data_IF_972888976167
#
_entry.id   IF_972888976167
#
_cell.length_a   1.000
_cell.length_b   1.000
_cell.length_c   1.000
_cell.angle_alpha   90.00
_cell.angle_beta   90.00
_cell.angle_gamma   90.00
#
_symmetry.space_group_name_H-M   'P 1'
#
loop_
_entity.id
_entity.type
_entity.pdbx_description
1 polymer ?
#
# COMPACT_ATOMS: atom_id res chain seq x y z
N UNK A 1 63.62 -36.07 -0.54
CA UNK A 1 64.19 -34.60 -0.58
C UNK A 1 63.25 -33.98 -0.67
N UNK A 2 63.26 -32.61 0.36
CA UNK A 2 62.46 -31.66 -0.27
C UNK A 2 62.67 -30.32 -0.42
N UNK A 3 62.20 -30.82 -2.63
CA UNK A 3 62.28 -29.13 -3.00
C UNK A 3 61.98 -28.10 -2.63
N UNK A 4 62.76 -27.28 -2.30
CA UNK A 4 62.52 -25.62 -1.90
C UNK A 4 62.14 -25.15 -3.54
N UNK A 5 61.25 -24.79 -3.29
CA UNK A 5 60.07 -23.87 -4.06
C UNK A 5 60.54 -22.44 -3.82
N UNK A 6 61.45 -21.32 -4.43
CA UNK A 6 61.65 -20.50 -4.27
C UNK A 6 60.81 -19.36 -5.11
N UNK A 7 59.66 -18.35 -4.01
CA UNK A 7 58.90 -17.72 -4.66
C UNK A 7 59.14 -16.42 -5.39
N UNK A 8 58.87 -17.08 -6.69
CA UNK A 8 58.72 -15.46 -7.58
C UNK A 8 58.58 -14.09 -6.89
N UNK A 9 59.37 -13.20 -7.15
CA UNK A 9 58.62 -11.82 -6.79
C UNK A 9 57.24 -11.46 -7.19
N UNK A 10 57.49 -11.71 -8.69
CA UNK A 10 56.08 -11.67 -9.53
C UNK A 10 54.44 -12.02 -8.50
N UNK A 11 54.67 -13.55 -7.90
CA UNK A 11 53.96 -14.54 -7.59
C UNK A 11 53.45 -13.77 -6.41
N UNK A 12 54.10 -13.16 -5.78
CA UNK A 12 54.49 -12.29 -4.49
C UNK A 12 53.43 -11.25 -4.54
N UNK A 13 53.73 -10.33 -5.69
CA UNK A 13 53.48 -9.33 -6.01
C UNK A 13 51.88 -9.20 -6.47
N UNK A 14 51.43 -10.36 -7.58
CA UNK A 14 50.33 -11.11 -8.05
C UNK A 14 49.68 -10.98 -6.07
N UNK A 15 49.86 -11.91 -5.54
CA UNK A 15 49.30 -12.12 -3.76
C UNK A 15 48.80 -11.10 -3.31
N UNK A 16 49.63 -10.01 -3.11
CA UNK A 16 49.44 -9.17 -2.38
C UNK A 16 47.88 -8.10 -2.88
N UNK A 17 47.99 -8.24 -4.42
CA UNK A 17 46.54 -7.83 -5.35
C UNK A 17 45.76 -8.41 -4.98
N UNK A 18 45.99 -9.84 -5.31
CA UNK A 18 44.48 -10.48 -4.85
C UNK A 18 44.32 -10.17 -3.74
N UNK A 19 44.66 -10.51 -2.33
CA UNK A 19 44.29 -10.02 -0.95
C UNK A 19 43.70 -9.06 -1.05
N UNK A 20 44.26 -7.79 -2.02
CA UNK A 20 43.60 -6.52 -1.31
C UNK A 20 42.45 -6.46 -2.45
N UNK A 21 42.18 -6.68 -3.15
CA UNK A 21 40.68 -6.83 -4.19
C UNK A 21 40.22 -7.79 -3.55
N UNK A 22 40.12 -8.93 -2.58
CA UNK A 22 39.46 -9.89 -2.02
C UNK A 22 39.10 -9.00 -0.72
N UNK A 23 39.58 -8.30 -0.30
CA UNK A 23 39.70 -7.36 1.15
C UNK A 23 38.35 -6.15 0.80
N UNK A 24 38.64 -5.33 -0.48
CA UNK A 24 37.66 -4.45 -0.94
C UNK A 24 36.52 -5.34 -1.42
N UNK A 25 36.57 -6.73 -1.97
CA UNK A 25 35.36 -6.93 -2.20
C UNK A 25 34.34 -7.21 -1.25
N UNK A 26 35.29 -7.72 0.11
CA UNK A 26 34.32 -8.11 1.27
C UNK A 26 33.72 -6.82 1.94
N UNK A 27 34.41 -5.66 2.09
CA UNK A 27 34.05 -4.26 2.58
C UNK A 27 32.39 -3.97 1.34
N UNK A 28 33.26 -4.19 0.10
CA UNK A 28 31.58 -3.90 -0.56
C UNK A 28 30.61 -4.63 -0.71
N UNK A 29 30.75 -5.75 -0.50
CA UNK A 29 29.90 -6.55 -0.12
C UNK A 29 29.12 -6.13 1.27
N UNK A 30 29.84 -6.21 2.79
CA UNK A 30 29.16 -5.42 3.79
C UNK A 30 28.55 -4.26 3.69
N UNK A 31 28.89 -2.93 2.87
CA UNK A 31 28.26 -1.94 2.96
C UNK A 31 26.73 -2.23 2.03
N UNK A 32 26.84 -3.09 0.76
CA UNK A 32 25.61 -2.83 0.18
C UNK A 32 24.84 -4.20 1.15
N UNK A 33 25.10 -4.82 1.57
CA UNK A 33 24.63 -5.50 2.39
C UNK A 33 23.69 -4.50 3.50
N UNK A 34 24.36 -3.79 4.02
CA UNK A 34 23.32 -3.25 5.06
C UNK A 34 22.14 -2.05 4.32
N UNK A 35 22.56 -1.34 3.16
CA UNK A 35 22.12 -0.34 2.22
C UNK A 35 20.70 -1.50 2.24
N UNK A 36 20.78 -2.51 1.44
CA UNK A 36 19.82 -3.71 1.15
C UNK A 36 19.16 -4.13 2.63
N UNK A 37 19.25 -3.87 3.80
CA UNK A 37 18.63 -4.36 4.85
C UNK A 37 17.80 -3.45 5.81
N UNK A 38 18.82 -2.09 5.22
CA UNK A 38 17.26 -1.21 5.16
C UNK A 38 16.73 -0.41 4.87
N UNK A 39 16.90 -0.94 3.20
CA UNK A 39 15.83 -0.72 2.41
C UNK A 39 14.63 -1.54 2.14
N UNK A 40 15.07 -2.85 2.61
CA UNK A 40 13.81 -3.91 3.43
C UNK A 40 13.51 -3.80 4.02
N UNK A 41 13.40 -3.13 5.40
CA UNK A 41 12.57 -2.93 6.75
C UNK A 41 12.10 -1.26 6.46
N UNK A 42 12.45 -0.55 5.71
CA UNK A 42 11.44 0.41 5.03
C UNK A 42 10.26 -0.02 4.10
N UNK A 43 10.58 -0.96 3.09
CA UNK A 43 9.78 -1.13 2.62
C UNK A 43 8.81 -2.20 3.35
N UNK A 44 9.22 -2.93 4.64
CA UNK A 44 8.42 -4.16 5.14
C UNK A 44 7.32 -3.35 6.17
N UNK A 45 8.14 -1.98 6.84
CA UNK A 45 6.95 -0.88 7.40
C UNK A 45 5.92 -0.01 6.62
N UNK A 46 5.99 0.20 5.25
CA UNK A 46 5.18 0.38 4.76
C UNK A 46 4.81 0.07 3.71
N UNK A 47 4.60 -1.65 3.74
CA UNK A 47 3.58 -2.54 3.06
C UNK A 47 2.99 -3.25 4.65
N UNK A 48 3.59 -2.87 5.21
CA UNK A 48 2.42 -3.38 6.88
C UNK A 48 1.70 -2.52 6.87
N UNK A 49 1.71 -1.21 6.99
CA UNK A 49 1.10 -0.40 7.21
C UNK A 49 -0.37 -0.17 6.13
N UNK A 50 0.29 -0.41 5.12
CA UNK A 50 -0.65 -0.49 3.84
C UNK A 50 -1.95 -1.55 3.88
N UNK A 51 -1.31 -3.01 4.39
CA UNK A 51 -1.83 -3.71 4.28
C UNK A 51 -3.16 -3.68 5.36
N UNK A 52 -2.70 -3.14 6.63
CA UNK A 52 -3.32 -2.80 7.49
C UNK A 52 -4.63 -1.77 7.10
N UNK A 53 -4.21 -0.94 6.79
CA UNK A 53 -5.33 0.36 6.00
C UNK A 53 -6.43 -0.59 4.41
N UNK A 54 -5.63 -1.73 4.02
CA UNK A 54 -6.66 -2.20 3.36
C UNK A 54 -7.13 -3.14 3.35
N UNK A 55 -6.95 -3.53 5.04
CA UNK A 55 -8.04 -4.78 5.52
C UNK A 55 -8.85 -3.90 6.37
N UNK A 56 -8.40 -2.52 6.89
CA UNK A 56 -9.58 -1.61 7.44
C UNK A 56 -10.74 -1.59 6.57
N UNK A 57 -10.40 -0.87 5.38
CA UNK A 57 -10.97 -0.76 4.45
C UNK A 57 -11.99 -1.70 3.77
N UNK A 58 -11.61 -2.75 3.72
CA UNK A 58 -11.90 -4.01 3.16
C UNK A 58 -13.24 -4.47 4.09
N UNK A 59 -12.50 -4.42 5.57
CA UNK A 59 -14.03 -5.02 6.54
C UNK A 59 -14.92 -3.84 6.70
N UNK A 60 -15.02 -2.94 6.04
CA UNK A 60 -16.20 -1.73 5.91
C UNK A 60 -16.64 -1.98 4.64
N UNK A 61 -15.89 -2.08 3.38
CA UNK A 61 -16.61 -2.52 2.40
C UNK A 61 -17.35 -4.19 1.85
N UNK A 62 -17.11 -4.91 3.00
CA UNK A 62 -17.27 -5.96 2.89
C UNK A 62 -18.77 -6.00 3.94
N UNK A 63 -19.03 -4.52 4.32
CA UNK A 63 -20.55 -4.65 5.33
C UNK A 63 -21.33 -3.62 4.85
N UNK A 64 -20.97 -3.12 3.31
CA UNK A 64 -21.58 -2.71 2.93
C UNK A 64 -23.04 -2.99 2.19
N UNK A 65 -23.75 -1.85 2.51
CA UNK A 65 -25.35 -2.21 1.83
C UNK A 65 -25.98 -1.78 1.27
N UNK A 66 -26.63 -1.71 -0.09
CA UNK A 66 -27.17 -0.88 -1.47
C UNK A 66 -27.92 -1.74 -2.24
N UNK A 67 -28.46 -1.24 -3.23
CA UNK A 67 -28.86 -1.55 -4.63
C UNK A 67 -29.06 -1.00 -5.75
N UNK A 68 -29.16 -0.95 -6.76
CA UNK A 68 -29.05 -0.52 -8.00
C UNK A 68 -29.58 1.02 -8.48
N UNK A 69 -30.31 1.45 -7.70
CA UNK A 69 -31.03 3.10 -7.50
C UNK A 69 -29.85 3.40 -6.54
N UNK A 70 -29.80 2.84 -5.16
CA UNK A 70 -28.66 3.44 -4.18
C UNK A 70 -27.86 2.38 -4.08
N UNK A 71 -26.45 2.35 -4.57
CA UNK A 71 -25.32 2.29 -3.98
C UNK A 71 -24.74 1.95 -2.92
N UNK A 72 -24.29 0.97 -2.34
CA UNK A 72 -24.06 0.60 -0.87
C UNK A 72 -22.06 1.19 -1.43
N UNK A 73 -21.83 1.82 -2.10
CA UNK A 73 -20.36 2.55 -2.24
C UNK A 73 -20.46 3.82 -3.12
N UNK A 74 -19.98 4.99 -2.69
CA UNK A 74 -19.75 6.04 -3.45
C UNK A 74 -18.72 6.91 -3.70
N UNK A 75 -17.69 7.20 -4.88
CA UNK A 75 -16.65 7.29 -4.77
C UNK A 75 -16.46 8.93 -5.61
N UNK A 76 -16.44 9.95 -4.60
CA UNK A 76 -16.33 11.70 -5.22
C UNK A 76 -14.80 12.01 -5.04
N UNK A 77 -14.46 12.92 -6.04
CA UNK A 77 -13.52 13.38 -6.20
C UNK A 77 -13.53 14.40 -5.17
N UNK A 78 -12.27 14.79 -4.51
CA UNK A 78 -12.33 15.88 -3.46
C UNK A 78 -11.08 16.80 -4.01
N UNK A 79 -11.14 17.90 -3.81
CA UNK A 79 -10.01 18.54 -3.85
C UNK A 79 -8.33 18.35 -3.24
N UNK A 80 -7.81 17.20 -3.91
CA UNK A 80 -6.30 16.82 -3.88
C UNK A 80 -6.17 15.29 -3.39
N UNK A 81 -7.29 14.55 -3.63
CA UNK A 81 -7.70 13.25 -3.56
C UNK A 81 -9.08 12.64 -3.76
N UNK A 82 -9.40 11.97 -3.20
CA UNK A 82 -10.67 10.79 -2.93
C UNK A 82 -11.17 10.90 -2.12
N UNK A 83 -12.94 10.40 -2.19
CA UNK A 83 -13.52 10.28 -1.02
C UNK A 83 -14.39 9.25 -1.30
N UNK A 84 -14.09 8.04 -0.33
CA UNK A 84 -15.00 6.74 -0.41
C UNK A 84 -15.76 6.72 0.44
N UNK A 85 -16.99 7.14 0.35
CA UNK A 85 -18.42 6.84 1.46
C UNK A 85 -19.21 4.95 1.23
N UNK A 86 -19.27 4.65 2.28
CA UNK A 86 -19.91 3.45 2.41
C UNK A 86 -21.16 3.20 3.27
N UNK A 87 -21.92 2.90 2.98
CA UNK A 87 -23.57 2.64 3.48
C UNK A 87 -23.24 1.46 4.36
N UNK A 88 -24.03 1.26 5.78
CA UNK A 88 -23.97 -0.09 6.27
C UNK A 88 -25.57 0.22 7.06
N UNK A 89 -26.12 -1.48 7.16
CA UNK A 89 -26.97 -1.70 7.91
C UNK A 89 -27.08 -1.40 9.34
N UNK A 90 -26.27 -0.49 9.75
CA UNK A 90 -26.32 0.07 11.34
C UNK A 90 -26.50 1.07 11.57
N UNK A 91 -27.62 1.14 12.92
CA UNK A 91 -28.13 2.36 12.99
C UNK A 91 -27.29 3.19 13.76
N UNK A 92 -27.74 4.19 12.50
CA UNK A 92 -26.50 5.36 13.32
C UNK A 92 -26.37 6.02 14.72
N UNK A 93 -27.71 5.93 15.37
CA UNK A 93 -27.69 6.47 16.56
C UNK A 93 -27.00 5.69 17.42
N UNK A 94 -27.68 4.57 17.29
CA UNK A 94 -27.09 3.47 18.36
C UNK A 94 -26.09 2.65 18.23
N UNK A 95 -25.45 2.55 16.96
CA UNK A 95 -24.69 1.41 16.57
C UNK A 95 -24.66 0.13 16.65
N UNK A 96 -25.74 -0.47 16.92
CA UNK A 96 -26.26 -1.76 16.37
C UNK A 96 -26.54 -1.73 15.11
N UNK A 97 -26.88 -3.44 14.95
CA UNK A 97 -27.47 -3.63 13.35
C UNK A 97 -28.38 -2.81 13.55
N UNK A 98 -29.13 -2.69 12.60
CA UNK A 98 -30.90 -2.44 11.89
C UNK A 98 -30.51 -3.70 11.16
N UNK A 99 -31.91 -4.59 11.10
CA UNK A 99 -32.16 -5.81 10.36
C UNK A 99 -33.24 -5.15 9.35
N UNK A 100 -32.74 -4.02 8.84
CA UNK A 100 -33.84 -3.27 7.77
C UNK A 100 -33.04 -3.16 6.53
N UNK A 101 -32.73 -4.13 5.52
CA UNK A 101 -31.94 -4.45 4.86
C UNK A 101 -32.31 -3.09 3.42
N UNK A 102 -33.89 -2.78 3.50
CA UNK A 102 -34.52 -1.87 2.39
C UNK A 102 -34.42 -0.82 2.85
N UNK A 103 -34.32 -0.07 3.65
CA UNK A 103 -34.93 1.23 4.60
C UNK A 103 -33.23 2.05 4.90
N UNK A 104 -33.10 2.58 4.15
CA UNK A 104 -31.86 3.05 4.09
C UNK A 104 -31.48 4.50 5.05
N UNK A 105 -32.70 4.76 5.61
CA UNK A 105 -32.84 5.91 5.66
C UNK A 105 -32.15 6.35 7.64
N UNK A 106 -31.53 5.42 7.88
CA UNK A 106 -31.49 5.05 9.35
C UNK A 106 -30.08 4.66 9.73
N UNK A 107 -29.83 3.99 8.30
CA UNK A 107 -28.21 3.61 8.03
C UNK A 107 -26.94 4.11 8.70
N UNK A 108 -25.91 4.02 8.71
CA UNK A 108 -24.54 4.76 9.12
C UNK A 108 -23.73 4.73 7.93
N UNK A 109 -23.35 5.80 7.60
CA UNK A 109 -22.72 6.06 6.84
C UNK A 109 -20.69 6.34 7.26
N UNK A 110 -20.05 5.07 6.74
CA UNK A 110 -18.74 5.58 6.99
C UNK A 110 -17.71 6.47 5.89
N UNK A 111 -17.07 6.91 6.25
CA UNK A 111 -16.33 7.62 4.87
C UNK A 111 -14.91 7.67 4.83
N UNK A 112 -14.45 7.11 3.85
CA UNK A 112 -12.53 6.75 4.12
C UNK A 112 -12.62 8.22 2.83
N UNK A 113 -11.08 9.04 3.24
CA UNK A 113 -10.63 10.15 2.20
C UNK A 113 -9.08 10.03 2.26
N UNK A 114 -8.42 9.66 1.10
CA UNK A 114 -7.39 9.26 0.39
C UNK A 114 -6.75 10.86 0.16
N UNK A 115 -5.89 11.41 0.29
CA UNK A 115 -5.51 12.56 0.18
C UNK A 115 -4.06 12.43 -0.81
N UNK A 116 -4.09 12.94 -2.16
CA UNK A 116 -3.00 12.43 -2.79
C UNK A 116 -2.20 13.59 -2.94
N UNK A 117 -2.23 14.40 -2.04
CA UNK A 117 -1.26 15.26 -1.76
C UNK A 117 -0.57 15.36 -0.52
N UNK A 118 -1.24 14.91 0.66
CA UNK A 118 -0.41 15.04 1.72
C UNK A 118 -0.10 13.67 1.92
N UNK A 119 -0.83 12.59 1.25
CA UNK A 119 -0.70 10.90 1.41
C UNK A 119 -1.47 10.38 2.86
N UNK A 120 -2.31 11.03 3.02
CA UNK A 120 -3.30 10.41 4.35
C UNK A 120 -3.90 9.62 4.21
N UNK A 121 -4.44 8.64 4.61
CA UNK A 121 -5.79 7.95 4.95
C UNK A 121 -6.61 8.39 6.00
N UNK A 122 -7.78 9.03 6.03
CA UNK A 122 -8.54 9.32 7.07
C UNK A 122 -10.04 8.65 7.14
N UNK A 123 -10.50 7.84 8.52
CA UNK A 123 -11.44 7.37 8.68
C UNK A 123 -12.40 8.00 9.34
N UNK A 124 -13.60 8.60 8.85
CA UNK A 124 -14.47 9.88 9.44
C UNK A 124 -14.22 10.79 9.98
N UNK A 125 -12.87 11.31 9.01
CA UNK A 125 -12.18 12.36 9.54
C UNK A 125 -10.56 12.15 10.42
N UNK A 126 -11.18 10.70 10.92
CA UNK A 126 -9.85 10.55 11.66
C UNK A 126 -8.67 9.79 11.10
N UNK A 127 -7.27 10.18 11.54
CA UNK A 127 -6.08 9.79 10.47
C UNK A 127 -5.69 8.23 10.62
N UNK A 128 -6.00 7.27 9.97
CA UNK A 128 -5.67 6.08 10.17
C UNK A 128 -4.65 5.73 9.58
N UNK A 129 -4.08 6.56 8.66
CA UNK A 129 -2.68 6.13 8.05
C UNK A 129 -2.09 8.07 8.07
N UNK A 130 -0.99 8.17 8.28
CA UNK A 130 -0.16 9.15 8.37
C UNK A 130 0.70 9.88 7.25
N UNK A 131 0.40 10.14 6.54
CA UNK A 131 1.70 11.43 5.64
C UNK A 131 2.88 10.74 5.72
N UNK A 132 3.13 10.40 6.89
CA UNK A 132 4.48 9.68 6.47
C UNK A 132 4.90 8.17 5.81
N UNK A 133 3.76 7.44 5.11
CA UNK A 133 4.26 6.73 4.98
C UNK A 133 3.01 6.12 3.44
N UNK A 134 2.74 6.83 3.28
CA UNK A 134 1.76 6.33 1.68
C UNK A 134 1.26 7.26 1.15
N UNK A 135 1.41 7.40 -0.01
CA UNK A 135 1.02 8.29 -1.44
C UNK A 135 0.42 7.27 -2.19
N UNK A 136 -1.58 7.09 -1.81
CA UNK A 136 -2.09 6.41 -2.17
C UNK A 136 -2.13 7.30 -3.55
N UNK A 137 -1.24 6.73 -5.15
CA UNK A 137 -1.88 6.54 -6.52
C UNK A 137 -2.71 5.99 -6.87
N UNK A 138 -4.04 6.14 -6.72
CA UNK A 138 -4.96 5.28 -7.54
C UNK A 138 -6.51 5.53 -7.28
N UNK A 139 -8.05 5.63 -7.62
CA UNK A 139 -8.75 5.20 -8.22
C UNK A 139 -9.11 5.52 -9.48
N UNK A 140 -8.89 4.44 -10.84
CA UNK A 140 -9.47 4.91 -12.38
C UNK A 140 -11.40 4.38 -11.45
N UNK A 141 -12.32 4.93 -11.52
CA UNK A 141 -13.64 4.20 -11.68
C UNK A 141 -14.15 3.83 -12.63
N UNK A 142 -13.72 2.50 -13.06
CA UNK A 142 -14.09 2.04 -14.29
C UNK A 142 -15.63 1.45 -13.88
N UNK A 143 -16.64 2.43 -14.69
CA UNK A 143 -17.75 1.93 -14.70
C UNK A 143 -18.03 0.80 -16.16
N UNK A 144 -17.98 -0.86 -15.69
CA UNK A 144 -17.95 -1.84 -16.57
C UNK A 144 -19.41 -1.39 -17.00
N UNK A 145 -19.14 -0.68 -18.59
CA UNK A 145 -20.69 -0.52 -18.94
C UNK A 145 -21.75 -1.69 -19.09
N UNK A 146 -22.59 -1.82 -18.35
CA UNK A 146 -23.28 -3.10 -18.52
C UNK A 146 -23.76 -3.13 -17.06
N UNK A 147 -24.91 -4.26 -16.74
CA UNK A 147 -25.92 -4.71 -15.11
C UNK A 147 -24.77 -5.08 -14.70
N UNK A 148 -23.93 -4.84 -14.06
CA UNK A 148 -22.61 -4.90 -12.84
C UNK A 148 -21.99 -3.33 -12.97
N UNK A 149 -22.62 -2.26 -12.42
CA UNK A 149 -21.35 -1.27 -11.95
C UNK A 149 -20.49 -1.71 -10.97
N UNK A 150 -19.50 -1.11 -10.75
CA UNK A 150 -18.51 -2.02 -9.43
C UNK A 150 -17.56 -0.75 -9.67
N UNK A 151 -16.19 -0.49 -8.93
CA UNK A 151 -14.92 -0.11 -8.27
C UNK A 151 -14.65 -0.60 -8.65
N UNK A 152 -13.31 -0.91 -9.25
CA UNK A 152 -11.64 -1.03 -9.52
C UNK A 152 -10.59 -0.60 -8.57
N UNK A 153 -9.96 -0.72 -7.56
CA UNK A 153 -9.02 -0.48 -7.05
C UNK A 153 -7.65 -0.57 -8.32
N UNK A 154 -6.33 0.17 -8.93
CA UNK A 154 -6.20 -0.78 -9.98
C UNK A 154 -4.49 -0.79 -9.07
N UNK A 155 -3.86 0.40 -8.34
CA UNK A 155 -2.65 -0.01 -7.66
C UNK A 155 -2.56 0.91 -6.29
N UNK A 156 -1.84 -0.13 -5.11
CA UNK A 156 -1.82 1.23 -4.36
C UNK A 156 -0.26 1.14 -4.20
N UNK A 157 0.00 2.73 -4.62
CA UNK A 157 1.42 3.12 -4.52
C UNK A 157 1.36 3.54 -2.57
N UNK A 158 2.71 3.42 -2.05
CA UNK A 158 3.30 3.68 -0.60
C UNK A 158 4.59 4.13 -0.62
N UNK A 159 4.88 5.25 0.41
CA UNK A 159 6.06 5.40 0.47
C UNK A 159 6.39 5.87 1.77
N UNK A 160 7.39 5.46 2.21
CA UNK A 160 7.75 5.73 3.77
C UNK A 160 7.70 7.52 4.22
N UNK A 161 8.18 8.49 3.08
CA UNK A 161 7.79 9.65 3.13
C UNK A 161 7.27 10.49 1.87
N UNK A 162 5.66 10.54 2.04
CA UNK A 162 5.17 10.97 0.94
C UNK A 162 5.36 12.84 0.71
N UNK A 163 5.91 13.63 1.63
CA UNK A 163 6.13 14.56 1.15
C UNK A 163 7.58 14.50 0.35
N UNK A 164 8.57 13.98 1.00
CA UNK A 164 10.00 13.86 0.13
C UNK A 164 10.52 13.20 -1.31
N UNK A 165 11.02 13.64 -2.37
CA UNK A 165 11.23 12.77 -3.85
C UNK A 165 11.27 11.48 -3.10
N UNK A 166 10.99 10.74 -4.30
CA UNK A 166 11.15 9.38 -4.47
C UNK A 166 13.11 9.06 -4.49
N UNK A 167 13.61 8.17 -3.79
CA UNK A 167 14.42 8.03 -3.34
C UNK A 167 14.90 6.51 -3.33
N UNK A 168 15.45 5.37 -4.20
CA UNK A 168 15.21 3.79 -4.21
C UNK A 168 15.98 3.48 -2.80
N UNK A 169 16.78 4.08 -2.35
CA UNK A 169 17.81 4.07 -1.47
C UNK A 169 17.01 4.57 0.35
N UNK A 170 16.58 5.69 0.12
CA UNK A 170 16.15 6.25 1.76
C UNK A 170 14.60 6.54 1.72
N UNK A 171 13.70 6.11 0.22
CA UNK A 171 12.35 6.77 0.56
C UNK A 171 11.79 5.68 -0.68
N UNK A 172 12.21 4.78 -0.64
CA UNK A 172 11.49 3.52 -1.35
C UNK A 172 9.98 3.63 -1.59
N UNK A 173 9.62 3.71 -3.04
CA UNK A 173 8.36 3.24 -3.30
C UNK A 173 8.04 1.53 -3.28
N UNK A 174 6.97 1.19 -2.54
CA UNK A 174 6.18 -0.06 -2.79
C UNK A 174 5.22 -0.22 -3.48
N UNK A 175 4.28 -0.64 -4.04
CA UNK A 175 3.02 -1.12 -4.68
C UNK A 175 2.84 -3.01 -4.24
N UNK A 176 0.87 -2.15 -3.51
CA UNK A 176 0.36 -3.61 -3.97
C UNK A 176 -0.39 -3.40 -5.12
N UNK A 177 -0.27 -4.78 -6.11
CA UNK A 177 -1.12 -4.91 -7.55
C UNK A 177 -2.06 -5.59 -6.75
N UNK A 178 -3.04 -5.72 -5.91
CA UNK A 178 -4.53 -5.83 -5.74
C UNK A 178 -5.13 -5.28 -6.49
N UNK A 179 -6.38 -5.40 -7.34
CA UNK A 179 -7.13 -5.39 -7.79
C UNK A 179 -8.59 -5.97 -7.38
N UNK A 180 -8.94 -4.82 -6.43
CA UNK A 180 -10.69 -5.09 -5.49
C UNK A 180 -11.27 -4.42 -6.53
N UNK A 181 -12.48 -5.84 -7.12
CA UNK A 181 -13.49 -5.32 -7.31
C UNK A 181 -14.89 -4.95 -6.90
N UNK A 182 -14.98 -4.71 -5.92
CA UNK A 182 -16.42 -4.10 -5.72
C UNK A 182 -17.96 -4.14 -6.67
N UNK A 183 -18.83 -5.44 -6.61
CA UNK A 183 -19.88 -4.97 -7.71
C UNK A 183 -20.87 -4.08 -6.21
N UNK A 184 -21.20 -3.20 -7.53
CA UNK A 184 -22.46 -1.95 -6.95
C UNK A 184 -23.79 -2.88 -6.87
N UNK A 185 -24.23 -4.06 -7.41
CA UNK A 185 -25.12 -4.58 -7.87
C UNK A 185 -25.09 -6.12 -7.40
N UNK A 186 -25.45 -6.93 -6.28
CA UNK A 186 -25.65 -8.10 -6.32
C UNK A 186 -27.46 -8.50 -6.71
N UNK A 187 -27.50 -9.00 -7.53
CA UNK A 187 -28.57 -9.31 -8.41
C UNK A 187 -29.61 -10.19 -7.13
N UNK A 188 -30.36 -9.56 -6.55
CA UNK A 188 -31.10 -10.69 -5.71
C UNK A 188 -32.22 -11.69 -6.70
N UNK A 189 -31.43 -12.73 -6.44
CA UNK A 189 -32.36 -14.51 -6.92
C UNK A 189 -32.86 -14.60 -5.60
#
# INVERSE_FOLDING_TARGET
MKERKSVTLVELLIAMVLMGVVVLAAMAFDAAGREFFRTSERKAEALNELAYALDHVHKHVSMGIGDCDDPALTIAPIAGGYQLTIRQDINAATGNFNDTPADYTDDRTVTYTFNTSNGDITFNGEVIVDNNLVNIVVAEVVSPGGEQEGVTLHSIVARRRADEPQHERDNPTVSLPESFFIPFCQSSN
#
